data_IF_342679210926
#
_entry.id   IF_342679210926
#
_cell.length_a   1.000
_cell.length_b   1.000
_cell.length_c   1.000
_cell.angle_alpha   90.00
_cell.angle_beta   90.00
_cell.angle_gamma   90.00
#
_symmetry.space_group_name_H-M   'P 1'
#
loop_
_entity.id
_entity.type
_entity.pdbx_description
1 polymer ?
#
# COMPACT_ATOMS: atom_id res chain seq x y z
N UNK A 1 13.13 5.57 -13.93
CA UNK A 1 12.80 6.60 -13.05
C UNK A 1 12.04 5.60 -12.32
N UNK A 2 12.11 4.51 -11.20
CA UNK A 2 11.39 3.83 -10.31
C UNK A 2 10.79 4.38 -8.89
N UNK A 3 9.28 3.93 -9.00
CA UNK A 3 8.90 4.63 -7.21
C UNK A 3 9.65 4.03 -6.47
N UNK A 4 9.75 4.86 -5.72
CA UNK A 4 10.40 5.14 -4.68
C UNK A 4 9.36 4.47 -3.30
N UNK A 5 9.51 3.73 -2.90
CA UNK A 5 8.73 2.91 -1.93
C UNK A 5 9.27 2.86 0.08
N UNK A 6 8.28 3.81 0.74
CA UNK A 6 8.68 3.79 2.15
C UNK A 6 7.91 3.07 2.68
N UNK A 7 8.71 1.93 3.54
CA UNK A 7 7.66 1.10 4.25
C UNK A 7 7.87 1.32 5.79
N UNK A 8 7.13 1.68 7.02
CA UNK A 8 6.80 2.15 7.98
C UNK A 8 5.84 0.86 9.07
N UNK A 9 6.64 0.30 9.68
CA UNK A 9 6.16 -0.97 10.90
C UNK A 9 5.46 0.33 12.11
N UNK A 10 4.41 -0.31 12.61
CA UNK A 10 4.09 0.48 13.63
C UNK A 10 3.58 -0.59 14.24
N UNK A 11 3.96 -1.49 15.71
CA UNK A 11 4.15 -1.98 16.56
C UNK A 11 4.08 -3.31 16.71
N UNK A 12 4.81 -3.66 15.07
CA UNK A 12 5.53 -4.73 14.40
C UNK A 12 7.18 -4.48 14.04
N UNK A 13 7.86 -5.81 14.32
CA UNK A 13 9.26 -5.60 13.29
C UNK A 13 9.28 -5.94 11.59
N UNK A 14 9.68 -5.32 11.01
CA UNK A 14 10.53 -5.63 9.29
C UNK A 14 10.86 -7.13 9.62
N UNK A 15 9.83 -8.11 8.56
CA UNK A 15 10.10 -9.56 8.32
C UNK A 15 10.69 -9.61 6.87
N UNK A 16 11.61 -9.85 6.73
CA UNK A 16 12.28 -10.61 4.97
C UNK A 16 11.17 -11.06 4.32
N UNK A 17 10.01 -11.66 5.00
CA UNK A 17 8.82 -12.32 3.71
C UNK A 17 8.01 -11.28 3.36
N UNK A 18 7.59 -10.08 4.47
CA UNK A 18 6.83 -9.26 4.47
C UNK A 18 7.11 -7.86 3.78
N UNK A 19 9.05 -7.70 3.71
CA UNK A 19 9.09 -6.83 2.33
C UNK A 19 9.77 -7.42 1.09
N UNK A 20 9.76 -8.67 1.19
CA UNK A 20 9.96 -9.41 -0.32
C UNK A 20 8.69 -9.47 -1.03
N UNK A 21 7.53 -9.51 0.45
CA UNK A 21 6.02 -9.24 -0.80
C UNK A 21 5.76 -7.56 -1.05
N UNK A 22 6.00 -7.53 -0.22
CA UNK A 22 5.88 -5.57 -0.86
C UNK A 22 6.62 -4.90 -1.91
N UNK A 23 7.94 -5.86 -1.95
CA UNK A 23 8.61 -5.47 -3.37
C UNK A 23 7.69 -5.98 -4.58
N UNK A 24 7.49 -7.10 -4.03
CA UNK A 24 6.88 -7.97 -5.22
C UNK A 24 5.62 -6.94 -5.62
N UNK A 25 5.15 -6.55 -4.80
CA UNK A 25 3.92 -5.84 -5.04
C UNK A 25 3.94 -4.44 -5.55
N UNK A 26 4.88 -3.56 -5.35
CA UNK A 26 5.67 -2.33 -5.85
C UNK A 26 5.73 -2.78 -7.16
N UNK A 27 6.35 -3.49 -7.70
CA UNK A 27 6.58 -4.05 -9.29
C UNK A 27 5.48 -4.21 -10.28
N UNK A 28 4.50 -4.50 -9.29
CA UNK A 28 2.96 -4.41 -9.70
C UNK A 28 2.49 -2.92 -10.16
N UNK A 29 2.47 -2.14 -9.04
CA UNK A 29 2.41 -0.79 -9.16
C UNK A 29 3.70 0.13 -10.02
N UNK A 30 4.64 -0.32 -10.52
CA UNK A 30 5.71 0.39 -11.01
C UNK A 30 4.98 1.27 -12.53
N UNK A 31 3.76 -0.09 -12.98
CA UNK A 31 3.34 0.60 -14.42
C UNK A 31 2.39 1.73 -14.26
N UNK A 32 2.12 1.91 -13.45
CA UNK A 32 1.62 3.61 -12.55
C UNK A 32 2.43 4.46 -12.16
N UNK A 33 3.99 4.44 -12.56
CA UNK A 33 4.73 5.63 -12.30
C UNK A 33 4.39 7.30 -12.93
N UNK A 34 3.67 7.27 -13.84
CA UNK A 34 3.24 8.23 -14.65
C UNK A 34 2.18 9.18 -13.41
N UNK A 35 2.04 8.24 -12.36
CA UNK A 35 0.81 8.93 -11.38
C UNK A 35 1.63 8.35 -9.60
N UNK A 36 2.09 7.56 -9.75
CA UNK A 36 2.86 7.45 -8.67
C UNK A 36 3.98 7.36 -8.53
N UNK A 37 4.74 8.41 -8.12
CA UNK A 37 6.07 9.02 -8.36
C UNK A 37 6.88 8.41 -6.65
N UNK A 38 6.33 8.43 -5.63
CA UNK A 38 6.54 7.79 -4.52
C UNK A 38 5.19 7.44 -3.82
N UNK A 39 5.46 6.24 -3.44
CA UNK A 39 4.51 5.16 -1.72
C UNK A 39 5.05 5.04 -0.46
N UNK A 40 3.82 5.32 0.33
CA UNK A 40 4.27 4.87 1.70
C UNK A 40 3.60 3.65 2.43
N UNK A 41 3.96 2.74 2.69
CA UNK A 41 3.12 1.14 3.21
C UNK A 41 3.39 1.68 4.35
N UNK A 42 2.52 1.56 4.83
CA UNK A 42 2.22 1.99 6.70
C UNK A 42 1.42 0.30 7.12
N UNK A 43 2.35 -0.39 8.13
CA UNK A 43 1.52 -1.54 8.19
C UNK A 43 1.81 -1.66 10.23
N UNK A 44 0.33 -1.62 10.80
CA UNK A 44 0.20 -1.81 11.93
C UNK A 44 -0.29 -2.57 12.55
N UNK A 45 0.52 -3.60 13.50
CA UNK A 45 -0.09 -4.61 14.07
C UNK A 45 -0.47 -4.53 15.40
N UNK A 46 -2.01 -4.52 15.34
CA UNK A 46 -3.19 -4.13 16.26
C UNK A 46 -3.45 -5.86 17.20
N UNK A 47 -3.02 -6.03 18.58
CA UNK A 47 -4.14 -6.37 19.09
C UNK A 47 -5.10 -6.60 19.51
N UNK A 48 -5.89 -7.49 19.26
CA UNK A 48 -7.63 -7.21 19.49
C UNK A 48 -7.24 -7.60 20.76
N UNK A 49 -8.65 -7.12 21.40
CA UNK A 49 -9.01 -7.55 23.02
C UNK A 49 -9.28 -9.37 22.83
N UNK A 50 -9.89 -9.55 21.74
CA UNK A 50 -10.00 -11.17 21.24
C UNK A 50 -8.93 -11.93 21.36
N UNK A 51 -7.60 -11.57 21.29
CA UNK A 51 -5.97 -12.74 21.05
C UNK A 51 -5.95 -12.66 19.96
N UNK A 52 -6.74 -11.99 19.30
CA UNK A 52 -6.58 -12.26 17.44
C UNK A 52 -5.49 -11.38 17.28
N UNK A 53 -4.71 -11.89 16.42
CA UNK A 53 -3.47 -10.50 16.00
C UNK A 53 -4.14 -9.95 14.70
N UNK A 54 -4.30 -8.75 14.61
CA UNK A 54 -4.83 -7.63 13.39
C UNK A 54 -3.85 -6.92 12.70
N UNK A 55 -3.67 -6.92 11.55
CA UNK A 55 -2.63 -6.65 10.57
C UNK A 55 -3.37 -5.09 10.02
N UNK A 56 -3.25 -3.94 10.13
CA UNK A 56 -2.89 -3.26 9.28
C UNK A 56 -2.70 -2.35 8.31
N UNK A 57 -2.96 -2.58 7.09
CA UNK A 57 -1.96 -2.19 6.44
C UNK A 57 -2.80 -0.70 5.24
N UNK A 58 -2.13 0.19 5.45
CA UNK A 58 -2.19 0.85 4.65
C UNK A 58 -1.15 1.67 3.86
N UNK A 59 -1.56 1.74 1.90
CA UNK A 59 -0.76 2.11 1.26
C UNK A 59 -1.16 3.83 0.91
N UNK A 60 -0.64 4.31 1.51
CA UNK A 60 -0.25 5.58 1.34
C UNK A 60 0.46 6.64 -0.49
N UNK A 61 -0.69 7.09 -1.36
CA UNK A 61 0.87 7.69 -2.05
C UNK A 61 1.07 8.87 -2.03
N UNK A 62 2.03 9.61 -2.05
CA UNK A 62 3.29 10.57 -1.90
C UNK A 62 2.36 11.92 -3.10
N UNK A 63 1.63 12.63 -2.74
CA UNK A 63 1.87 13.34 -4.03
C UNK A 63 2.62 14.65 -3.95
N UNK A 64 2.36 15.22 -4.97
CA UNK A 64 3.89 16.53 -5.09
C UNK A 64 4.05 17.29 -4.23
N UNK A 65 2.71 17.85 -3.51
CA UNK A 65 2.82 18.42 -2.44
C UNK A 65 3.05 17.78 -0.94
N UNK A 66 3.85 16.59 -0.92
CA UNK A 66 4.05 15.88 0.10
C UNK A 66 3.24 15.19 0.63
N UNK A 67 1.81 15.56 0.42
CA UNK A 67 0.63 14.90 1.26
C UNK A 67 0.69 13.55 1.00
N UNK A 68 0.21 12.68 2.23
CA UNK A 68 -0.07 11.11 2.01
C UNK A 68 -0.96 10.71 2.00
N UNK A 69 -1.76 10.50 0.79
CA UNK A 69 -3.05 10.21 0.08
C UNK A 69 -3.14 8.41 0.55
N UNK A 70 -3.89 8.24 0.97
CA UNK A 70 -4.61 7.02 1.35
C UNK A 70 -4.93 6.29 -0.16
N UNK A 71 -4.51 5.44 -0.86
CA UNK A 71 -4.80 4.65 -1.84
C UNK A 71 -5.43 3.45 -1.76
N UNK A 72 -5.40 2.80 -0.71
CA UNK A 72 -5.73 1.74 -0.53
C UNK A 72 -5.54 1.10 0.97
N UNK A 73 -6.11 0.61 1.66
CA UNK A 73 -5.99 -0.29 3.51
C UNK A 73 -6.78 -0.90 3.21
N UNK A 74 -6.17 -2.42 4.38
CA UNK A 74 -6.82 -3.48 4.62
C UNK A 74 -6.51 -3.95 5.46
N UNK A 75 -7.35 -4.53 6.91
CA UNK A 75 -6.86 -5.09 7.79
C UNK A 75 -7.06 -6.55 8.18
N UNK A 76 -5.98 -7.28 8.09
CA UNK A 76 -6.21 -8.97 7.80
C UNK A 76 -5.22 -9.58 9.30
N UNK A 77 -5.92 -10.70 9.75
CA UNK A 77 -5.22 -11.67 10.64
C UNK A 77 -3.69 -11.82 10.02
N UNK A 78 -3.36 -12.33 8.81
CA UNK A 78 -2.08 -12.24 8.26
C UNK A 78 -1.79 -10.58 7.89
N UNK A 79 -0.24 -10.48 7.85
CA UNK A 79 0.27 -9.54 7.36
C UNK A 79 0.49 -9.36 5.95
N UNK A 80 0.99 -10.61 5.21
CA UNK A 80 0.99 -10.83 3.96
C UNK A 80 0.03 -10.57 3.18
N UNK A 81 -1.33 -11.26 3.78
CA UNK A 81 -2.46 -11.32 3.04
C UNK A 81 -3.22 -9.57 2.81
N UNK A 82 -2.78 -9.09 3.83
CA UNK A 82 -2.95 -7.28 4.69
C UNK A 82 -2.32 -6.63 3.51
N UNK A 83 -0.91 -7.07 3.24
CA UNK A 83 -0.30 -6.38 1.85
C UNK A 83 -0.95 -6.70 1.00
N UNK A 84 -0.84 -7.90 0.20
CA UNK A 84 -1.68 -8.10 -1.11
C UNK A 84 -3.08 -7.73 -1.28
N UNK A 85 -3.71 -7.25 -0.31
CA UNK A 85 -5.01 -6.73 -0.19
C UNK A 85 -4.96 -5.45 -0.51
N UNK A 86 -4.25 -4.70 -0.05
CA UNK A 86 -3.96 -3.13 -0.03
C UNK A 86 -3.48 -2.53 -1.16
N UNK A 87 -2.39 -3.61 -1.74
CA UNK A 87 -1.69 -3.38 -2.47
C UNK A 87 -3.04 -3.36 -3.99
N UNK A 88 -4.15 -4.73 -3.92
CA UNK A 88 -4.76 -5.02 -5.24
C UNK A 88 -5.88 -3.93 -5.01
N UNK A 89 -6.29 -3.16 -3.45
CA UNK A 89 -6.96 -2.26 -3.69
C UNK A 89 -6.53 -0.85 -4.12
N UNK A 90 -5.29 -0.43 -4.01
CA UNK A 90 -4.41 0.52 -4.53
C UNK A 90 -4.42 0.61 -6.07
N UNK A 91 -4.23 -0.91 -6.82
CA UNK A 91 -4.67 -0.78 -7.82
C UNK A 91 -5.85 -0.71 -8.58
N UNK A 92 -6.71 -1.09 -7.83
CA UNK A 92 -7.92 -0.77 -8.32
C UNK A 92 -8.42 0.51 -8.56
N UNK A 93 -8.11 1.46 -7.22
CA UNK A 93 -7.95 3.07 -7.15
C UNK A 93 -7.43 3.87 -8.16
N UNK A 94 -6.06 2.94 -8.56
CA UNK A 94 -5.62 3.69 -9.53
C UNK A 94 -6.05 3.61 -10.93
N UNK A 95 -6.72 2.50 -11.24
CA UNK A 95 -7.07 1.72 -12.51
C UNK A 95 -8.16 3.08 -13.12
N UNK A 96 -9.33 2.94 -11.48
CA UNK A 96 -10.52 3.99 -11.67
C UNK A 96 -10.18 5.62 -11.79
N UNK A 97 -8.79 6.24 -10.90
CA UNK A 97 -9.02 7.22 -11.11
C UNK A 97 -7.94 7.63 -13.01
N UNK A 98 -7.77 6.54 -13.90
CA UNK A 98 -7.42 6.38 -15.40
C UNK A 98 -8.28 6.59 -15.83
N UNK A 99 -9.46 5.06 -15.72
CA UNK A 99 -10.79 5.90 -16.32
C UNK A 99 -11.65 7.11 -16.24
N UNK A 100 -11.86 7.45 -15.12
CA UNK A 100 -12.33 8.74 -14.51
C UNK A 100 -11.11 9.97 -15.17
N UNK A 101 -10.19 9.77 -15.29
CA UNK A 101 -9.38 10.94 -16.38
C UNK A 101 -9.74 11.41 -17.76
N UNK A 102 -9.61 9.97 -18.02
CA UNK A 102 -9.78 9.66 -19.76
C UNK A 102 -11.24 10.30 -19.72
N UNK A 103 -12.08 10.41 -18.95
CA UNK A 103 -13.75 10.73 -19.62
C UNK A 103 -13.66 12.42 -19.17
N UNK A 104 -12.46 12.89 -18.98
CA UNK A 104 -12.48 14.54 -19.26
C UNK A 104 -11.89 15.41 -20.08
N UNK A 105 -11.59 14.82 -21.15
CA UNK A 105 -10.99 14.95 -22.74
C UNK A 105 -11.80 15.01 -23.82
#
# INVERSE_FOLDING_TARGET
MGIGMQIVYLGCSATAPLEAEAATQLVRLQRFGARLSNCRLAIEALCLRSGKPLYDVRLDRVTATHELEPIGRYAAGNAEEAVRCAFDAAEQALQAAVFASTRRR
#
